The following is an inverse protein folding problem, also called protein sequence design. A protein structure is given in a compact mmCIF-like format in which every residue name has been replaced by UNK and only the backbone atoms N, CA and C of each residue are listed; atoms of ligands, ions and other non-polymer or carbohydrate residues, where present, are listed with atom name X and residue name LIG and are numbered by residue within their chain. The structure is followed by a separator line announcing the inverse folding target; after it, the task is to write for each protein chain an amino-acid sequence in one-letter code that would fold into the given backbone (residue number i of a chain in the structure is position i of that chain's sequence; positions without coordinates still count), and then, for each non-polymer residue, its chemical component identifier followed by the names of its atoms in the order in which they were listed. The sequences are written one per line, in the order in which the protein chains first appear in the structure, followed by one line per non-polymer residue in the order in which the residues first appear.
data_IF_222843689305
#
_entry.id   IF_222843689305
#
_cell.length_a   1.000
_cell.length_b   1.000
_cell.length_c   1.000
_cell.angle_alpha   90.00
_cell.angle_beta   90.00
_cell.angle_gamma   90.00
#
_symmetry.space_group_name_H-M   'P 1'
#
loop_
_entity.id
_entity.type
_entity.pdbx_description
1 polymer ?
#
# COMPACT_ATOMS: atom_id res chain seq x y z
N UNK A 1 -5.46 0.44 2.01
CA UNK A 1 -4.90 -0.60 2.68
C UNK A 1 -3.37 0.04 3.03
N UNK A 2 -2.96 -0.36 4.27
CA UNK A 2 -1.80 0.36 4.93
C UNK A 2 -0.32 -1.20 4.71
N UNK A 3 -0.46 -1.74 4.04
CA UNK A 3 0.51 -2.60 3.90
C UNK A 3 2.01 -2.24 4.46
N UNK A 4 2.35 -1.27 3.82
CA UNK A 4 3.81 -0.70 4.26
C UNK A 4 4.15 -0.66 5.55
N UNK A 5 2.81 0.16 6.19
CA UNK A 5 2.93 0.43 7.81
C UNK A 5 2.74 -0.89 8.45
N UNK A 6 2.15 -1.94 8.07
CA UNK A 6 1.86 -3.53 8.83
C UNK A 6 3.39 -4.33 8.54
N UNK A 7 3.75 -4.08 7.54
CA UNK A 7 5.24 -4.79 7.43
C UNK A 7 6.24 -3.82 8.00
N UNK A 8 6.14 -2.71 8.00
CA UNK A 8 7.27 -1.85 9.01
C UNK A 8 6.59 -2.52 10.26
N UNK A 9 5.67 -2.63 10.90
CA UNK A 9 5.50 -2.87 12.78
C UNK A 9 5.93 -4.52 12.55
N UNK A 10 5.78 -5.02 11.74
CA UNK A 10 6.19 -6.17 12.04
C UNK A 10 8.52 -6.78 11.13
N UNK A 11 8.99 -5.71 10.92
CA UNK A 11 10.28 -5.84 10.37
C UNK A 11 11.04 -6.25 11.57
N UNK A 12 12.28 -6.66 11.73
CA UNK A 12 12.55 -7.27 12.85
C UNK A 12 13.74 -6.33 13.34
N UNK A 13 14.07 -5.27 12.52
CA UNK A 13 15.07 -4.05 13.15
C UNK A 13 14.11 -3.27 13.37
N UNK A 14 12.89 -3.22 13.56
CA UNK A 14 12.02 -2.20 14.30
C UNK A 14 11.60 -2.29 15.97
N UNK A 15 12.01 -1.49 16.79
CA UNK A 15 11.76 -2.06 18.19
C UNK A 15 10.29 -1.80 18.44
N UNK A 16 9.67 -2.57 19.02
CA UNK A 16 8.35 -1.98 19.59
C UNK A 16 8.17 -1.00 20.66
N UNK A 17 7.20 0.15 20.22
CA UNK A 17 7.85 1.36 21.06
C UNK A 17 8.22 2.33 20.02
N UNK A 18 8.83 2.02 19.38
CA UNK A 18 9.34 2.97 18.09
C UNK A 18 8.59 4.05 18.41
N UNK A 19 9.16 5.90 18.20
CA UNK A 19 8.55 6.94 18.11
C UNK A 19 7.61 6.89 16.75
N UNK A 20 8.22 6.84 16.39
CA UNK A 20 7.80 6.79 14.21
C UNK A 20 6.70 6.11 13.91
N UNK A 21 6.65 4.61 14.61
CA UNK A 21 5.72 3.79 14.35
C UNK A 21 4.79 3.43 15.47
N UNK A 22 4.93 4.32 16.43
CA UNK A 22 3.95 4.25 17.35
C UNK A 22 3.05 5.69 16.88
N UNK A 23 3.37 7.13 16.36
CA UNK A 23 2.75 7.91 15.95
C UNK A 23 2.26 7.52 14.66
N UNK A 24 2.73 6.51 13.41
CA UNK A 24 2.06 6.03 12.21
C UNK A 24 1.08 5.20 12.75
N UNK A 25 1.07 4.59 13.73
CA UNK A 25 -0.18 3.21 13.95
C UNK A 25 -1.14 3.95 14.70
N UNK A 26 -0.81 5.18 15.29
CA UNK A 26 -1.79 5.86 16.76
C UNK A 26 -2.80 7.09 15.42
N UNK A 27 -1.88 7.36 14.02
CA UNK A 27 -2.44 8.09 13.13
C UNK A 27 -3.53 7.09 12.12
N UNK A 28 -2.89 5.93 11.91
CA UNK A 28 -3.62 5.39 11.61
C UNK A 28 -5.13 4.80 12.11
N UNK A 29 -5.08 4.27 13.56
CA UNK A 29 -6.45 4.12 14.02
C UNK A 29 -5.26 4.03 15.77
N UNK A 30 -6.13 4.63 16.67
CA UNK A 30 -5.33 4.60 17.92
C UNK A 30 -5.67 3.26 18.89
N UNK A 31 -6.80 2.32 18.30
CA UNK A 31 -6.88 1.27 18.64
C UNK A 31 -5.93 0.05 18.20
N UNK A 32 -5.07 0.72 16.84
CA UNK A 32 -4.15 -0.45 16.21
C UNK A 32 -2.99 0.23 17.02
N UNK A 33 -2.23 1.17 17.76
CA UNK A 33 -1.19 1.54 18.07
C UNK A 33 -1.16 0.82 19.67
N UNK A 34 -2.48 0.49 19.97
CA UNK A 34 -2.63 -0.05 21.53
C UNK A 34 -2.25 -1.34 21.50
N UNK A 35 -2.98 -2.27 20.58
CA UNK A 35 -2.76 -3.49 20.08
C UNK A 35 -1.31 -3.75 20.08
N UNK A 36 -1.03 -3.31 19.07
CA UNK A 36 0.88 -3.02 18.72
C UNK A 36 1.73 -3.02 20.07
N UNK A 37 1.54 -1.85 20.95
CA UNK A 37 2.46 -1.69 22.20
C UNK A 37 1.95 -2.96 22.89
N UNK A 38 0.74 -3.25 22.98
CA UNK A 38 0.48 -4.40 23.77
C UNK A 38 0.84 -5.72 23.92
N UNK A 39 1.86 -6.17 22.89
CA UNK A 39 2.09 -7.11 22.26
C UNK A 39 1.90 -7.45 20.84
N UNK A 40 0.39 -7.24 20.69
CA UNK A 40 -0.43 -7.80 19.36
C UNK A 40 0.96 -7.42 17.67
N UNK A 41 0.54 -8.48 17.59
CA UNK A 41 1.20 -8.38 15.72
C UNK A 41 0.29 -8.39 14.97
N UNK A 42 0.04 -7.59 13.99
CA UNK A 42 -1.03 -7.37 12.89
C UNK A 42 -0.70 -8.49 11.97
N UNK A 43 -2.24 -9.13 11.42
CA UNK A 43 -2.09 -9.64 10.59
C UNK A 43 -2.48 -9.76 9.21
N UNK A 44 -1.49 -9.06 8.51
CA UNK A 44 -1.69 -7.96 7.18
C UNK A 44 -2.89 -8.70 6.14
N UNK A 45 -3.38 -8.26 6.03
CA UNK A 45 -4.74 -9.12 4.63
C UNK A 45 -4.36 -8.68 3.49
N UNK A 46 -3.80 -9.88 2.80
CA UNK A 46 -3.56 -10.19 1.97
C UNK A 46 -3.87 -9.41 0.27
N UNK A 47 -2.45 -8.57 -0.08
CA UNK A 47 -2.98 -6.80 -0.87
C UNK A 47 -2.42 -7.40 -2.43
N UNK A 48 -3.51 -7.62 -3.05
CA UNK A 48 -3.30 -8.04 -4.67
C UNK A 48 -2.22 -6.89 -5.13
N UNK A 49 -2.27 -5.58 -5.17
CA UNK A 49 -1.89 -4.17 -5.74
C UNK A 49 -0.36 -4.87 -5.15
N UNK A 50 -0.12 -4.61 -4.27
CA UNK A 50 1.45 -5.43 -3.36
C UNK A 50 2.59 -6.10 -4.30
N UNK A 51 1.48 -7.14 -4.22
CA UNK A 51 1.93 -8.70 -4.66
C UNK A 51 2.18 -8.26 -6.16
N UNK A 52 1.26 -8.31 -6.68
CA UNK A 52 1.36 -7.68 -8.47
C UNK A 52 2.53 -6.96 -8.48
N UNK A 53 3.19 -5.67 -8.09
CA UNK A 53 4.03 -4.92 -8.13
C UNK A 53 5.57 -5.82 -7.58
N UNK A 54 5.51 -6.88 -6.31
CA UNK A 54 6.54 -7.60 -6.37
C UNK A 54 7.29 -8.79 -7.29
N UNK A 55 6.17 -9.50 -7.87
CA UNK A 55 5.71 -10.29 -9.11
C UNK A 55 6.58 -9.46 -10.31
N UNK A 56 5.53 -8.33 -10.87
CA UNK A 56 6.14 -7.65 -11.97
C UNK A 56 7.91 -6.83 -11.85
N UNK A 57 8.66 -7.00 -10.22
CA UNK A 57 9.93 -6.14 -10.19
C UNK A 57 10.67 -7.49 -9.89
N UNK A 58 10.01 -8.74 -9.98
CA UNK A 58 10.92 -9.82 -9.99
C UNK A 58 11.44 -10.71 -11.28
N UNK A 59 11.08 -10.01 -12.41
CA UNK A 59 11.02 -10.42 -13.91
C UNK A 59 9.96 -11.47 -13.85
N UNK A 60 9.77 -11.85 -15.50
CA UNK A 60 9.05 -12.44 -16.09
C UNK A 60 7.76 -11.90 -16.65
N UNK A 61 6.60 -12.92 -17.08
CA UNK A 61 5.64 -12.35 -17.72
C UNK A 61 4.59 -12.69 -16.82
N UNK A 62 3.14 -11.96 -17.24
CA UNK A 62 2.26 -11.66 -16.20
C UNK A 62 1.41 -13.32 -16.31
N UNK A 63 1.59 -13.97 -17.50
CA UNK A 63 1.44 -15.16 -17.58
C UNK A 63 1.83 -16.92 -16.69
N UNK A 64 3.58 -15.92 -16.42
CA UNK A 64 4.37 -17.04 -15.89
C UNK A 64 3.99 -17.33 -14.07
N UNK A 65 3.66 -15.70 -13.76
CA UNK A 65 3.07 -16.00 -12.76
C UNK A 65 1.60 -16.48 -12.27
N UNK A 66 0.89 -16.34 -13.14
CA UNK A 66 -0.49 -16.48 -12.87
C UNK A 66 -0.13 -18.21 -13.07
N UNK A 67 0.62 -18.51 -14.22
CA UNK A 67 0.82 -20.36 -14.03
C UNK A 67 1.61 -20.84 -12.95
N UNK A 68 2.41 -20.04 -12.62
CA UNK A 68 2.80 -20.64 -10.99
C UNK A 68 1.42 -20.42 -9.63
N UNK A 69 0.58 -19.64 -9.76
CA UNK A 69 -0.07 -19.75 -9.12
C UNK A 69 -1.42 -20.19 -9.03
N UNK A 70 -1.23 -21.45 -10.33
CA UNK A 70 -2.56 -22.43 -10.25
C UNK A 70 -3.70 -21.81 -11.67
N UNK A 71 -3.43 -20.70 -12.07
CA UNK A 71 -3.89 -20.23 -13.01
C UNK A 71 -4.47 -20.60 -14.34
N UNK A 72 -3.70 -21.31 -14.68
CA UNK A 72 -3.29 -21.39 -16.11
C UNK A 72 -4.17 -21.85 -16.98
N UNK A 73 -4.96 -22.84 -16.28
CA UNK A 73 -6.62 -22.80 -17.11
C UNK A 73 -7.51 -21.98 -17.30
N UNK A 74 -7.25 -20.65 -16.65
CA UNK A 74 -8.07 -19.38 -16.65
C UNK A 74 -7.39 -18.38 -17.54
N UNK A 75 -6.05 -18.62 -18.42
CA UNK A 75 -5.43 -17.52 -18.94
C UNK A 75 -6.42 -16.95 -20.21
N UNK A 76 -7.62 -17.34 -20.84
CA UNK A 76 -7.98 -16.84 -21.81
C UNK A 76 -9.01 -16.02 -21.35
N UNK A 77 -9.69 -16.51 -19.90
CA UNK A 77 -10.58 -15.64 -19.84
C UNK A 77 -9.77 -14.39 -18.88
N UNK A 78 -8.81 -14.67 -18.64
CA UNK A 78 -7.82 -13.28 -18.15
C UNK A 78 -7.51 -12.29 -19.21
N UNK A 79 -6.99 -13.05 -20.20
CA UNK A 79 -6.67 -12.22 -21.54
C UNK A 79 -7.97 -11.30 -21.90
N UNK A 80 -9.05 -12.14 -21.77
CA UNK A 80 -10.41 -11.30 -21.98
C UNK A 80 -10.65 -10.29 -21.21
N UNK A 81 -10.77 -10.48 -19.80
CA UNK A 81 -11.04 -9.55 -19.27
C UNK A 81 -10.08 -8.11 -19.87
N UNK A 82 -8.77 -8.17 -19.90
CA UNK A 82 -7.90 -7.25 -19.97
C UNK A 82 -7.98 -6.41 -21.93
N UNK A 83 -8.50 -7.58 -22.83
CA UNK A 83 -9.12 -6.64 -23.51
C UNK A 83 -10.37 -5.65 -23.32
N UNK A 84 -11.32 -6.39 -22.58
CA UNK A 84 -12.58 -5.71 -22.27
C UNK A 84 -12.11 -3.98 -21.72
N UNK A 85 -11.57 -4.13 -20.72
CA UNK A 85 -10.74 -2.99 -19.74
C UNK A 85 -10.08 -2.00 -20.68
N UNK A 86 -9.21 -2.76 -21.89
CA UNK A 86 -9.01 -2.01 -22.65
C UNK A 86 -9.63 -1.58 -23.19
N UNK A 87 -10.26 -2.14 -24.37
CA UNK A 87 -11.31 -1.33 -24.58
C UNK A 87 -12.53 -0.45 -24.70
N UNK A 88 -12.56 -0.90 -23.46
CA UNK A 88 -13.26 -0.24 -22.41
C UNK A 88 -13.01 1.34 -22.16
N UNK A 89 -11.63 1.82 -21.61
CA UNK A 89 -10.76 2.69 -21.55
C UNK A 89 -11.01 3.66 -22.94
N UNK A 90 -10.41 2.50 -23.73
CA UNK A 90 -10.47 3.63 -25.23
C UNK A 90 -11.72 4.06 -25.17
N UNK A 91 -13.03 4.01 -25.07
CA UNK A 91 -14.24 4.52 -25.34
C UNK A 91 -14.39 5.63 -24.37
N UNK A 92 -13.88 5.27 -23.19
CA UNK A 92 -14.36 6.40 -21.77
C UNK A 92 -12.88 7.55 -21.58
N UNK A 93 -12.75 8.40 -21.95
CA UNK A 93 -11.37 9.37 -21.45
C UNK A 93 -11.21 9.67 -20.48
N UNK A 94 -11.76 8.97 -19.05
CA UNK A 94 -11.98 9.43 -17.84
C UNK A 94 -10.53 7.95 -17.03
N UNK A 95 -10.00 8.60 -15.88
CA UNK A 95 -9.50 7.73 -14.88
C UNK A 95 -10.07 6.11 -14.81
N UNK A 96 -9.80 5.27 -14.86
CA UNK A 96 -10.79 3.47 -14.64
C UNK A 96 -11.89 3.58 -14.75
N UNK A 97 -12.43 4.08 -16.05
CA UNK A 97 -13.53 3.68 -16.50
C UNK A 97 -14.20 2.32 -16.11
N UNK A 98 -13.50 1.39 -16.05
CA UNK A 98 -13.54 -0.17 -15.57
C UNK A 98 -14.24 -0.29 -14.03
N UNK A 99 -14.34 0.84 -13.62
CA UNK A 99 -14.92 0.75 -11.48
C UNK A 99 -16.01 1.32 -11.90
N UNK A 100 -16.72 1.50 -12.76
CA UNK A 100 -18.10 2.01 -13.33
C UNK A 100 -18.99 1.47 -12.75
N UNK A 101 -19.79 1.52 -12.19
CA UNK A 101 -21.08 0.36 -12.58
C UNK A 101 -22.27 -0.40 -13.87
N UNK A 102 -21.12 0.37 -15.03
CA UNK A 102 -21.75 0.10 -16.35
C UNK A 102 -20.51 -0.78 -16.96
N UNK A 103 -19.73 -0.88 -16.61
CA UNK A 103 -18.86 -2.05 -16.67
C UNK A 103 -19.11 -3.78 -16.62
N UNK A 104 -19.73 -4.44 -17.39
CA UNK A 104 -19.34 -5.48 -16.71
C UNK A 104 -18.98 -6.86 -16.71
N UNK A 105 -17.56 -6.52 -17.36
CA UNK A 105 -16.22 -7.35 -17.45
C UNK A 105 -15.98 -7.88 -16.32
N UNK A 106 -14.91 -8.72 -15.82
CA UNK A 106 -14.15 -9.26 -14.83
C UNK A 106 -15.13 -10.51 -13.94
N UNK A 107 -15.52 -10.99 -14.89
CA UNK A 107 -16.47 -12.40 -14.38
C UNK A 107 -15.92 -13.47 -14.87
N UNK A 108 -15.43 -14.35 -14.26
CA UNK A 108 -15.49 -15.55 -14.44
C UNK A 108 -16.51 -16.99 -14.49
N UNK A 109 -16.85 -17.25 -15.40
CA UNK A 109 -18.31 -18.32 -15.45
C UNK A 109 -18.08 -19.46 -13.76
N UNK A 110 -18.77 -19.93 -13.00
CA UNK A 110 -18.65 -20.52 -12.42
C UNK A 110 -17.97 -21.54 -12.51
N UNK A 111 -18.40 -22.09 -13.57
CA UNK A 111 -18.18 -23.38 -13.99
C UNK A 111 -16.63 -24.29 -14.12
N UNK A 112 -16.10 -22.10 -14.44
CA UNK A 112 -14.42 -22.44 -14.79
C UNK A 112 -13.46 -22.16 -12.93
N UNK A 113 -14.24 -21.95 -12.52
CA UNK A 113 -13.72 -21.01 -10.70
C UNK A 113 -13.83 -22.96 -10.18
N UNK A 114 -14.40 -24.25 -10.80
CA UNK A 114 -14.13 -25.04 -10.45
C UNK A 114 -12.69 -25.52 -10.46
N UNK A 115 -12.19 -26.22 -9.34
CA UNK A 115 -10.81 -26.44 -10.01
C UNK A 115 -10.10 -25.81 -9.12
N UNK A 116 -9.94 -24.70 -9.47
CA UNK A 116 -8.87 -23.29 -8.72
C UNK A 116 -9.08 -22.69 -7.62
N UNK A 117 -9.70 -23.31 -6.51
CA UNK A 117 -9.45 -23.21 -5.16
C UNK A 117 -8.44 -23.18 -4.63
N UNK A 118 -6.93 -23.63 -4.80
CA UNK A 118 -5.63 -23.77 -4.43
C UNK A 118 -5.02 -22.22 -5.05
N UNK A 119 -5.49 -21.69 -6.90
CA UNK A 119 -5.05 -21.01 -7.13
C UNK A 119 -5.27 -19.51 -6.11
N UNK A 120 -6.79 -20.12 -6.04
CA UNK A 120 -7.14 -18.56 -5.17
C UNK A 120 -7.12 -18.21 -3.51
N UNK A 121 -6.62 -19.52 -3.35
CA UNK A 121 -6.35 -19.56 -1.45
C UNK A 121 -4.78 -18.81 -2.10
N UNK A 122 -3.84 -18.98 -2.93
CA UNK A 122 -2.57 -18.26 -3.30
C UNK A 122 -2.33 -17.01 -3.42
N UNK A 123 -4.05 -16.26 -3.82
CA UNK A 123 -4.14 -14.90 -3.98
C UNK A 123 -5.36 -14.20 -2.90
N UNK A 124 -4.92 -14.82 -1.62
CA UNK A 124 -5.97 -14.01 -0.31
C UNK A 124 -7.04 -14.87 -0.59
N UNK A 125 -7.34 -15.93 -1.23
CA UNK A 125 -8.86 -16.82 -0.89
C UNK A 125 -10.65 -15.69 -1.62
N UNK A 126 -9.65 -14.71 -2.54
CA UNK A 126 -10.95 -13.95 -2.92
C UNK A 126 -10.81 -13.82 -4.58
N UNK A 127 -11.89 -13.71 -5.47
CA UNK A 127 -11.74 -13.73 -6.62
C UNK A 127 -11.36 -12.50 -7.41
N UNK A 128 -12.04 -11.40 -6.09
CA UNK A 128 -11.43 -10.22 -6.71
C UNK A 128 -10.10 -9.54 -6.34
N UNK A 129 -9.09 -10.33 -6.07
CA UNK A 129 -7.83 -10.26 -5.57
C UNK A 129 -7.33 -10.80 -6.85
N UNK A 130 -7.81 -11.49 -7.86
CA UNK A 130 -7.35 -11.88 -9.23
C UNK A 130 -7.12 -11.04 -9.82
N UNK A 131 -8.30 -10.25 -10.34
CA UNK A 131 -8.72 -9.16 -11.31
C UNK A 131 -7.99 -7.56 -10.61
N UNK A 132 -7.79 -7.44 -8.89
CA UNK A 132 -6.75 -6.32 -9.05
C UNK A 132 -5.23 -6.69 -9.01
N UNK A 133 -5.12 -8.15 -8.94
CA UNK A 133 -4.00 -8.11 -9.40
C UNK A 133 -3.14 -8.12 -10.86
N UNK A 134 -4.11 -8.48 -11.98
CA UNK A 134 -4.26 -8.12 -13.19
C UNK A 134 -4.61 -7.11 -13.45
N UNK A 135 -5.09 -6.08 -13.07
CA UNK A 135 -5.02 -4.64 -13.42
C UNK A 135 -3.97 -4.00 -13.00
N UNK A 136 -3.34 -4.15 -11.99
CA UNK A 136 -1.70 -3.41 -11.59
C UNK A 136 -1.22 -3.81 -12.45
N UNK A 137 -0.88 -5.46 -13.07
CA UNK A 137 0.25 -5.24 -14.12
C UNK A 137 -0.48 -5.04 -15.57
N UNK A 138 -1.27 -5.37 -15.83
CA UNK A 138 -1.96 -4.25 -17.20
C UNK A 138 -2.22 -3.06 -17.34
N UNK A 139 -2.13 -2.21 -16.10
CA UNK A 139 -3.20 -0.85 -16.02
C UNK A 139 -2.21 -0.11 -15.26
N UNK A 140 -2.65 -0.34 -14.03
CA UNK A 140 -1.95 0.98 -12.97
C UNK A 140 -0.58 1.19 -12.77
N UNK A 141 0.11 0.23 -13.08
CA UNK A 141 1.65 0.08 -12.78
C UNK A 141 1.59 1.36 -14.10
N UNK A 142 1.48 1.12 -15.26
CA UNK A 142 1.97 2.04 -16.56
C UNK A 142 0.85 3.34 -16.24
N UNK A 143 -0.45 3.42 -15.58
CA UNK A 143 -1.25 4.73 -14.90
C UNK A 143 -0.39 6.02 -14.09
N UNK A 144 0.31 4.88 -13.15
CA UNK A 144 1.11 5.64 -11.60
C UNK A 144 2.40 5.92 -12.27
N UNK A 145 3.02 4.93 -13.67
CA UNK A 145 3.81 5.85 -14.02
C UNK A 145 3.80 7.10 -15.09
N UNK A 146 2.95 7.23 -15.63
CA UNK A 146 2.45 8.41 -16.51
C UNK A 146 2.04 9.45 -15.53
N UNK A 147 1.26 9.18 -14.42
CA UNK A 147 1.10 10.59 -13.80
C UNK A 147 1.78 10.55 -12.87
N UNK A 148 3.14 10.13 -12.53
CA UNK A 148 4.08 10.76 -11.89
C UNK A 148 5.08 11.34 -13.20
N UNK A 149 4.89 11.30 -14.49
CA UNK A 149 5.49 11.96 -15.68
C UNK A 149 6.73 11.29 -15.98
N UNK A 150 7.27 10.03 -16.20
CA UNK A 150 7.66 9.07 -16.29
C UNK A 150 7.62 8.49 -17.66
N UNK A 151 7.91 9.29 -18.80
CA UNK A 151 8.16 9.38 -20.22
C UNK A 151 8.04 7.77 -20.31
N UNK A 152 7.06 7.19 -21.74
CA UNK A 152 7.31 5.73 -22.16
C UNK A 152 8.80 5.24 -22.28
N UNK A 153 9.28 5.73 -23.08
CA UNK A 153 11.16 5.59 -23.37
C UNK A 153 12.02 5.67 -22.61
N UNK A 154 11.47 6.37 -21.03
CA UNK A 154 12.65 6.63 -20.13
C UNK A 154 13.04 5.73 -19.78
N UNK A 155 14.65 5.42 -19.91
CA UNK A 155 15.18 4.17 -18.80
C UNK A 155 14.92 4.45 -17.07
N UNK A 156 14.33 3.66 -16.50
CA UNK A 156 14.18 3.59 -15.20
C UNK A 156 14.14 2.09 -14.51
N UNK A 157 14.19 2.07 -13.30
CA UNK A 157 14.07 0.80 -13.06
C UNK A 157 13.16 0.99 -11.23
N UNK A 158 11.87 0.06 -11.17
CA UNK A 158 10.77 -0.46 -10.06
C UNK A 158 11.65 -1.45 -9.37
N UNK A 159 11.60 -1.01 -8.13
CA UNK A 159 12.24 -2.16 -7.02
C UNK A 159 11.00 -1.49 -5.89
N UNK A 160 10.91 -2.54 -4.56
CA UNK A 160 10.41 -2.61 -3.83
C UNK A 160 11.66 -2.09 -2.70
N UNK A 161 11.91 -0.98 -2.14
CA UNK A 161 13.12 -0.95 -1.29
C UNK A 161 13.01 -0.39 0.37
N UNK A 162 13.78 -0.97 1.09
CA UNK A 162 13.95 -0.59 2.55
C UNK A 162 14.61 0.68 2.47
N UNK A 163 13.60 1.62 3.26
CA UNK A 163 14.26 3.01 3.28
C UNK A 163 14.37 3.38 4.57
N UNK A 164 15.60 3.83 5.27
CA UNK A 164 15.30 3.88 6.63
C UNK A 164 14.56 5.60 6.80
N UNK A 165 13.88 5.42 7.65
CA UNK A 165 12.94 7.01 8.52
C UNK A 165 14.05 7.35 9.71
N UNK A 166 14.82 8.69 9.60
CA UNK A 166 15.27 9.04 10.86
C UNK A 166 14.82 10.87 10.97
N UNK A 167 14.76 10.97 12.10
CA UNK A 167 14.31 12.33 12.91
C UNK A 167 15.08 12.56 13.76
N UNK A 168 15.64 14.21 14.31
CA UNK A 168 16.38 14.90 15.26
C UNK A 168 15.44 14.17 16.37
N UNK A 169 16.35 13.86 17.50
CA UNK A 169 16.33 13.22 18.74
C UNK A 169 15.47 11.74 18.92
N UNK A 170 15.82 10.96 17.46
CA UNK A 170 15.22 9.28 17.64
C UNK A 170 16.44 8.85 17.10
N UNK A 171 16.96 7.69 17.87
CA UNK A 171 18.70 6.98 17.56
C UNK A 171 18.37 6.31 16.99
N UNK A 172 17.35 5.23 16.78
CA UNK A 172 17.25 4.14 15.65
C UNK A 172 16.55 4.50 14.33
N UNK A 173 16.54 4.65 13.64
CA UNK A 173 16.39 4.37 11.99
C UNK A 173 15.22 3.34 12.56
N UNK A 174 13.63 3.91 11.32
CA UNK A 174 13.08 2.98 11.17
C UNK A 174 13.43 2.25 9.96
N UNK A 175 13.30 1.25 10.06
CA UNK A 175 12.77 0.32 8.48
C UNK A 175 12.02 0.62 7.91
N UNK A 176 11.06 0.82 6.97
CA UNK A 176 10.34 0.98 5.82
C UNK A 176 10.40 0.57 4.46
N UNK A 177 9.32 -0.19 3.95
CA UNK A 177 9.22 -0.46 2.80
C UNK A 177 8.53 0.33 2.02
N UNK A 178 9.00 0.69 0.54
CA UNK A 178 8.96 1.59 -0.23
C UNK A 178 8.48 1.02 -1.96
N UNK A 179 7.63 1.62 -2.28
CA UNK A 179 8.25 1.45 -3.79
C UNK A 179 9.09 2.90 -4.47
N UNK A 180 10.25 2.24 -5.45
CA UNK A 180 10.96 3.46 -6.07
C UNK A 180 11.00 3.21 -7.20
N UNK A 181 11.00 4.69 -8.29
CA UNK A 181 11.84 4.79 -9.49
C UNK A 181 13.04 5.26 -9.25
N UNK A 182 13.46 4.54 -9.80
CA UNK A 182 15.33 5.53 -10.03
C UNK A 182 15.21 5.72 -11.60
N UNK A 183 15.02 6.80 -12.38
CA UNK A 183 15.13 7.09 -13.08
C UNK A 183 16.11 7.86 -13.82
N UNK A 184 17.37 7.28 -15.05
CA UNK A 184 17.89 7.93 -15.54
C UNK A 184 18.02 9.17 -16.42
N UNK A 185 18.43 10.69 -15.57
CA UNK A 185 18.13 11.87 -16.45
C UNK A 185 19.73 12.40 -16.53
N UNK A 186 20.11 12.22 -17.99
CA UNK A 186 21.32 12.98 -18.36
C UNK A 186 22.32 11.97 -17.31
N UNK A 187 22.92 12.95 -16.89
CA UNK A 187 23.90 12.15 -15.65
C UNK A 187 23.39 12.17 -14.12
N UNK A 188 22.06 12.08 -14.03
CA UNK A 188 21.95 12.23 -12.41
C UNK A 188 20.52 11.26 -12.42
N UNK A 189 20.35 10.50 -11.26
CA UNK A 189 19.70 9.21 -11.15
C UNK A 189 18.36 10.35 -10.09
N UNK A 190 17.70 10.51 -10.44
CA UNK A 190 16.24 11.39 -10.13
C UNK A 190 15.58 9.80 -9.45
N UNK A 191 14.74 9.69 -8.05
CA UNK A 191 14.88 9.18 -7.53
C UNK A 191 12.96 9.26 -6.95
N UNK A 192 11.80 8.60 -7.11
CA UNK A 192 10.47 8.67 -7.10
C UNK A 192 9.89 7.86 -5.90
N UNK A 193 9.50 8.16 -5.00
CA UNK A 193 9.13 7.17 -3.81
C UNK A 193 7.54 7.15 -3.98
N UNK A 194 6.90 6.00 -4.18
CA UNK A 194 5.65 5.66 -4.25
C UNK A 194 4.65 4.87 -2.53
N UNK A 195 4.06 5.70 -2.59
CA UNK A 195 3.12 5.15 -0.95
C UNK A 195 1.49 4.76 -1.78
N UNK A 196 0.83 4.03 -1.71
CA UNK A 196 -0.30 3.76 -1.92
C UNK A 196 -1.38 4.46 -0.96
N UNK A 197 -2.54 4.99 -1.66
CA UNK A 197 -3.35 6.04 -0.87
C UNK A 197 -4.58 5.03 -1.71
N UNK A 198 -5.66 5.22 -1.31
CA UNK A 198 -7.34 5.10 -1.60
C UNK A 198 -8.06 6.61 -1.58
N UNK A 199 -9.00 6.55 -2.78
CA UNK A 199 -9.51 7.87 -3.34
C UNK A 199 -8.38 8.91 -2.71
N UNK A 200 -7.39 9.07 -3.55
CA UNK A 200 -6.35 10.28 -3.19
C UNK A 200 -6.23 10.63 -1.41
N UNK A 201 -6.50 9.96 -0.56
CA UNK A 201 -5.75 10.26 0.44
C UNK A 201 -4.89 10.31 1.07
N UNK A 202 -4.08 11.31 0.96
CA UNK A 202 -2.41 11.15 1.63
C UNK A 202 -2.58 11.44 3.56
N UNK A 203 -1.89 10.13 3.45
CA UNK A 203 -1.57 10.69 5.57
C UNK A 203 -0.17 11.25 5.16
N UNK A 204 -0.56 12.52 5.76
CA UNK A 204 0.39 13.61 5.40
C UNK A 204 1.51 13.41 6.70
N UNK A 205 1.29 12.32 7.50
CA UNK A 205 2.62 11.97 8.27
C UNK A 205 3.71 10.98 7.67
N UNK A 206 2.73 10.01 7.16
CA UNK A 206 3.38 9.04 6.22
C UNK A 206 4.09 9.42 5.19
N UNK A 207 4.09 10.59 4.41
CA UNK A 207 4.14 11.24 3.23
C UNK A 207 5.26 12.42 3.61
N UNK A 208 5.41 13.10 4.97
CA UNK A 208 6.45 13.79 5.13
C UNK A 208 7.34 13.44 5.62
N UNK A 209 7.26 12.07 6.54
CA UNK A 209 8.51 10.99 7.07
C UNK A 209 8.95 10.46 5.81
N UNK A 210 8.62 9.56 4.68
CA UNK A 210 9.25 9.37 3.65
C UNK A 210 10.40 9.93 2.65
N UNK A 211 9.73 11.51 2.47
CA UNK A 211 10.56 12.58 1.84
C UNK A 211 11.65 12.83 2.75
N UNK A 212 11.80 12.81 4.03
CA UNK A 212 13.08 12.35 4.62
C UNK A 212 13.69 11.50 5.11
N UNK A 213 13.12 10.39 4.05
CA UNK A 213 14.01 8.90 3.94
C UNK A 213 15.12 9.23 3.72
N UNK A 214 16.24 7.97 4.22
CA UNK A 214 17.56 7.66 3.37
C UNK A 214 17.10 6.62 2.66
N UNK A 215 18.41 6.29 1.62
CA UNK A 215 18.06 4.68 1.25
C UNK A 215 19.07 3.64 2.41
N UNK A 216 18.67 2.46 2.75
CA UNK A 216 19.67 1.53 3.57
C UNK A 216 21.04 2.20 3.79
N UNK A 217 21.43 2.45 4.45
CA UNK A 217 22.46 2.33 5.03
C UNK A 217 23.09 3.65 5.69
N UNK A 218 22.28 4.34 5.84
CA UNK A 218 22.02 6.01 6.03
C UNK A 218 22.94 6.79 5.24
N UNK A 219 23.52 6.59 4.00
CA UNK A 219 23.45 7.56 3.30
C UNK A 219 22.36 8.01 2.46
N UNK A 220 22.47 9.71 2.25
CA UNK A 220 21.52 10.60 1.79
C UNK A 220 21.27 10.03 0.20
N UNK A 221 19.87 10.46 -0.18
CA UNK A 221 19.87 10.35 -1.49
C UNK A 221 20.45 11.24 -1.98
N UNK A 222 21.24 10.51 -3.31
CA UNK A 222 22.00 11.91 -4.54
C UNK A 222 21.35 12.95 -4.34
N UNK A 223 20.17 13.09 -4.35
CA UNK A 223 18.96 14.27 -4.86
C UNK A 223 17.93 13.84 -3.68
N UNK A 224 16.98 15.04 -3.24
CA UNK A 224 15.72 14.88 -2.44
C UNK A 224 14.88 13.72 -3.13
N UNK A 225 14.56 12.84 -2.70
CA UNK A 225 13.50 11.80 -3.04
C UNK A 225 11.66 13.01 -3.74
N UNK A 226 11.24 12.47 -4.32
CA UNK A 226 9.96 13.34 -5.02
C UNK A 226 9.08 11.74 -4.13
N UNK A 227 8.11 12.03 -3.51
CA UNK A 227 6.97 11.39 -3.08
C UNK A 227 5.59 11.24 -4.10
N UNK A 228 5.46 10.42 -4.03
CA UNK A 228 3.58 10.27 -5.00
C UNK A 228 3.00 9.75 -4.22
N UNK A 229 1.82 10.26 -4.23
CA UNK A 229 0.36 9.23 -3.71
C UNK A 229 -0.13 8.79 -5.05
N UNK A 230 -0.03 7.16 -5.08
CA UNK A 230 -0.37 6.31 -5.93
C UNK A 230 -1.95 5.98 -5.58
N UNK A 231 -2.77 6.41 -6.32
CA UNK A 231 -4.43 5.95 -5.76
C UNK A 231 -4.39 4.21 -6.36
N UNK A 232 -4.52 3.06 -5.79
CA UNK A 232 -4.72 1.62 -5.94
C UNK A 232 -5.83 1.86 -7.01
N UNK A 233 -7.23 2.36 -6.45
CA UNK A 233 -7.96 2.11 -7.48
C UNK A 233 -7.76 2.98 -9.10
N UNK A 234 -7.86 4.27 -8.35
CA UNK A 234 -8.17 5.30 -9.89
C UNK A 234 -6.61 4.89 -11.06
N UNK A 235 -6.09 4.40 -10.41
CA UNK A 235 -4.20 4.40 -10.82
C UNK A 235 -3.93 6.16 -11.14
N UNK A 236 -4.70 7.15 -10.38
CA UNK A 236 -3.87 7.95 -10.60
C UNK A 236 -2.52 8.62 -9.84
N UNK A 237 -1.79 9.34 -10.10
CA UNK A 237 -0.33 9.61 -9.22
C UNK A 237 -0.67 11.05 -9.07
N UNK A 238 -0.79 11.48 -7.92
CA UNK A 238 -0.52 12.77 -7.43
C UNK A 238 0.87 13.44 -6.66
N UNK A 239 1.74 14.26 -6.64
CA UNK A 239 2.65 14.63 -6.03
C UNK A 239 2.37 14.99 -4.74
N UNK A 240 2.77 14.63 -3.94
CA UNK A 240 2.94 15.14 -2.60
C UNK A 240 2.89 16.57 -2.50
N UNK A 241 1.73 17.34 -2.13
CA UNK A 241 2.02 18.72 -1.64
C UNK A 241 1.92 19.03 -0.26
N UNK A 242 3.14 19.13 0.85
CA UNK A 242 3.28 19.27 2.12
C UNK A 242 2.48 19.78 2.62
N UNK A 243 0.98 19.90 3.39
CA UNK A 243 0.64 20.56 4.45
C UNK A 243 1.38 21.01 5.88
N UNK A 244 1.93 20.07 5.95
CA UNK A 244 2.99 20.12 7.32
C UNK A 244 4.08 20.65 7.21
N UNK A 245 4.36 21.93 8.03
CA UNK A 245 5.99 22.66 7.74
C UNK A 245 6.97 21.43 8.51
N UNK A 246 8.11 21.82 7.39
CA UNK A 246 9.38 20.58 8.45
C UNK A 246 9.89 20.65 9.36
N UNK A 247 9.32 21.67 10.13
CA UNK A 247 9.83 21.83 11.36
C UNK A 247 9.15 21.49 12.22
N UNK A 248 7.79 20.98 12.34
CA UNK A 248 6.84 20.49 12.93
C UNK A 248 6.50 18.82 13.33
N UNK A 249 7.23 18.49 11.89
CA UNK A 249 7.06 16.98 11.69
C UNK A 249 7.47 16.46 13.20
N UNK A 250 8.45 16.77 13.76
CA UNK A 250 9.47 16.10 14.79
C UNK A 250 8.54 16.25 16.38
N UNK A 251 7.89 17.32 16.16
CA UNK A 251 6.97 17.76 17.77
C UNK A 251 5.29 16.82 17.09
N UNK A 252 4.51 16.67 16.06
CA UNK A 252 4.08 15.88 15.68
C UNK A 252 4.31 14.51 15.77
N UNK A 253 4.94 14.03 15.75
CA UNK A 253 5.65 12.50 15.72
C UNK A 253 5.82 12.44 17.08
N UNK A 254 6.28 13.29 18.00
CA UNK A 254 6.50 13.17 19.64
C UNK A 254 5.28 13.23 20.27
N UNK A 255 4.35 14.27 19.80
CA UNK A 255 3.14 14.33 20.36
C UNK A 255 2.28 12.94 20.19
N UNK A 256 1.84 12.41 18.74
CA UNK A 256 1.32 11.15 18.71
C UNK A 256 2.09 9.88 19.17
N UNK A 257 3.24 9.96 19.35
CA UNK A 257 3.75 9.10 19.85
C UNK A 257 3.77 8.64 21.32
N UNK A 258 3.50 10.20 22.64
CA UNK A 258 3.20 10.21 23.48
C UNK A 258 1.30 9.89 23.91
N UNK A 259 0.38 10.08 22.83
CA UNK A 259 -0.94 9.59 22.82
C UNK A 259 -0.80 7.82 22.17
N UNK A 260 -0.13 7.83 22.01
CA UNK A 260 -0.13 5.68 21.49
C UNK A 260 0.34 5.47 22.50
N UNK A 261 0.98 5.87 23.51
CA UNK A 261 1.65 5.21 25.14
C UNK A 261 0.91 5.78 26.34
N UNK A 262 0.03 6.65 25.90
CA UNK A 262 -0.57 7.66 27.33
C UNK A 262 -1.85 7.98 26.86
N UNK A 263 -2.36 8.06 25.78
CA UNK A 263 -3.37 8.83 25.40
C UNK A 263 -4.66 7.69 25.06
N UNK A 264 -6.28 8.29 24.98
CA UNK A 264 -6.86 7.06 24.64
C UNK A 264 -7.06 6.38 23.70
N UNK A 265 -7.69 5.17 23.20
CA UNK A 265 -7.22 4.60 22.27
C UNK A 265 -8.42 3.91 21.50
N UNK A 266 -8.98 5.31 21.18
CA UNK A 266 -10.78 4.13 20.44
C UNK A 266 -10.38 3.81 19.03
N UNK A 267 -11.47 2.70 18.45
CA UNK A 267 -11.07 2.17 17.81
C UNK A 267 -11.99 3.06 15.83
N UNK A 268 -11.54 4.39 16.11
CA UNK A 268 -11.92 5.51 15.23
C UNK A 268 -12.18 5.21 13.62
N UNK A 269 -11.41 4.30 13.27
CA UNK A 269 -11.57 3.60 12.16
C UNK A 269 -12.92 2.67 11.81
N UNK A 270 -12.82 1.72 13.41
CA UNK A 270 -14.73 1.32 13.49
C UNK A 270 -15.34 1.83 13.42
N UNK A 271 -15.24 3.23 14.21
CA UNK A 271 -16.59 3.96 14.41
C UNK A 271 -16.58 5.04 12.74
N UNK A 272 -15.61 5.53 12.71
CA UNK A 272 -15.98 6.10 11.63
C UNK A 272 -15.93 5.98 10.04
N UNK A 273 -14.98 4.46 9.53
CA UNK A 273 -13.98 4.05 8.08
C UNK A 273 -14.24 3.00 8.49
N UNK A 274 -15.54 2.03 8.97
CA UNK A 274 -15.76 0.47 8.72
C UNK A 274 -14.87 -0.36 7.62
N UNK A 275 -15.31 0.24 6.61
CA UNK A 275 -14.60 -0.43 5.34
C UNK A 275 -12.94 -0.35 5.49
N UNK A 276 -12.45 0.56 6.08
CA UNK A 276 -10.90 0.54 6.66
C UNK A 276 -10.75 -0.43 7.21
N UNK A 277 -11.38 -1.31 8.21
CA UNK A 277 -10.76 -2.17 9.12
C UNK A 277 -11.29 -3.60 8.40
N UNK A 278 -12.28 -4.23 7.19
CA UNK A 278 -11.75 -5.15 6.74
C UNK A 278 -10.24 -5.04 5.95
N UNK A 279 -9.83 -4.39 5.98
CA UNK A 279 -8.35 -5.03 5.84
C UNK A 279 -7.02 -3.64 6.52
N UNK A 280 -7.39 -3.75 7.78
CA UNK A 280 -6.68 -3.66 9.31
C UNK A 280 -5.88 -5.09 9.54
N UNK A 281 -4.86 -5.01 9.68
CA UNK A 281 -4.13 -6.57 10.61
C UNK A 281 -4.41 -6.64 12.04
N UNK A 282 -5.35 -5.60 12.65
CA UNK A 282 -6.04 -5.91 13.54
C UNK A 282 -6.84 -6.52 13.95
N UNK A 283 -7.60 -6.65 12.69
CA UNK A 283 -9.28 -7.09 12.71
C UNK A 283 -10.26 -7.98 14.21
N UNK A 284 -9.18 -9.00 13.86
CA UNK A 284 -9.22 -10.25 14.41
C UNK A 284 -9.27 -10.05 15.94
N UNK A 285 -8.55 -9.14 16.37
CA UNK A 285 -7.98 -8.66 18.12
C UNK A 285 -9.29 -7.31 18.53
N UNK A 286 -9.94 -6.45 17.14
CA UNK A 286 -10.96 -5.45 17.28
C UNK A 286 -11.99 -6.26 17.38
N UNK A 287 -12.43 -6.93 16.84
CA UNK A 287 -13.83 -7.33 16.16
C UNK A 287 -13.90 -8.82 17.08
N UNK A 288 -14.89 -8.95 17.55
CA UNK A 288 -15.68 -10.87 17.57
C UNK A 288 -16.97 -10.95 17.45
N UNK A 289 -17.12 -11.87 16.34
CA UNK A 289 -18.07 -12.26 15.60
C UNK A 289 -18.90 -11.04 14.75
N UNK A 290 -18.12 -10.35 13.92
CA UNK A 290 -18.16 -9.05 13.46
C UNK A 290 -18.95 -8.00 14.37
N UNK A 291 -19.08 -7.89 15.43
CA UNK A 291 -19.14 -6.83 16.64
C UNK A 291 -17.88 -5.99 17.27
N UNK A 292 -17.83 -5.28 17.74
CA UNK A 292 -16.46 -4.35 18.40
C UNK A 292 -16.58 -5.28 19.79
N UNK A 293 -14.76 -5.69 19.93
CA UNK A 293 -14.93 -6.89 21.60
C UNK A 293 -14.94 -5.82 21.87
N UNK A 294 -15.39 -6.62 23.35
CA UNK A 294 -15.14 -5.42 24.41
C UNK A 294 -13.88 -5.08 25.06
N UNK A 295 -12.87 -5.63 24.97
CA UNK A 295 -11.63 -5.30 24.40
C UNK A 295 -11.14 -3.82 23.84
N UNK A 296 -12.08 -4.10 23.17
CA UNK A 296 -11.80 -2.61 22.29
C UNK A 296 -12.34 -1.68 22.92
N UNK A 297 -13.33 -1.75 23.36
CA UNK A 297 -14.07 -0.61 23.76
C UNK A 297 -14.10 -0.09 25.42
N UNK A 298 -13.42 -1.42 25.94
CA UNK A 298 -13.08 -0.55 27.41
C UNK A 298 -12.28 0.02 27.87
N UNK A 299 -11.38 0.72 26.84
CA UNK A 299 -10.50 2.07 27.14
C UNK A 299 -11.07 3.22 26.17
N UNK A 300 -12.02 3.63 25.46
CA UNK A 300 -12.42 4.90 25.26
C UNK A 300 -12.08 6.76 25.90
#
# INVERSE_FOLDING_TARGET
MFTDLFRALLHRKNPRGHPILSALAYAFCPAAARWWLAGADPTPPFDPVWQSLQDLTSGGTLADHLNRYGFGGLMDEIKKYVQEVKAWRALHPIPAPELLPLFRGGSIPAGLRFGSQNAIQNLGGDWRNLFGYVRVWAYLSQDWRRGMGIAPDADFTLSCETVSLTLPGIRIPLQFETWVWKLAIGHVTETRLGLFVQRRQQDELRFALLRRSSPPGDQPWPNSPLVFALDRETGEADHHDPLLADGDLERLVQSLSHLAKNGPHPPLNALHYPSTCSACGYQNVCFDKHTLSPHALAHL
#
